data_IF_890329979748
#
_entry.id   IF_890329979748
#
_cell.length_a   1.000
_cell.length_b   1.000
_cell.length_c   1.000
_cell.angle_alpha   90.00
_cell.angle_beta   90.00
_cell.angle_gamma   90.00
#
_symmetry.space_group_name_H-M   'P 1'
#
loop_
_entity.id
_entity.type
_entity.pdbx_description
1 polymer ?
#
# COMPACT_ATOMS: atom_id res chain seq x y z
N UNK A 1 12.62 -15.97 10.19
CA UNK A 1 12.15 -15.35 9.66
C UNK A 1 12.85 -13.80 9.73
N UNK A 2 13.09 -12.83 9.02
CA UNK A 2 13.73 -11.73 9.13
C UNK A 2 12.19 -10.53 9.45
N UNK A 3 12.42 -10.53 10.54
CA UNK A 3 11.71 -8.70 11.57
C UNK A 3 12.15 -7.86 10.13
N UNK A 4 11.42 -7.68 9.50
CA UNK A 4 11.80 -6.02 8.84
C UNK A 4 11.54 -5.40 9.88
N UNK A 5 12.87 -4.80 10.43
CA UNK A 5 13.27 -3.15 11.00
C UNK A 5 11.60 -2.53 10.87
N UNK A 6 10.94 -1.83 12.15
CA UNK A 6 10.16 -1.35 11.86
C UNK A 6 9.80 -0.38 11.32
N UNK A 7 11.08 0.85 11.46
CA UNK A 7 11.04 1.94 10.29
C UNK A 7 11.30 1.23 9.35
N UNK A 8 11.72 0.59 8.35
CA UNK A 8 11.41 -0.56 7.28
C UNK A 8 9.76 -0.60 6.99
N UNK A 9 9.17 -1.32 7.62
CA UNK A 9 7.97 -1.65 7.40
C UNK A 9 7.12 -0.43 7.45
N UNK A 10 7.33 0.38 8.48
CA UNK A 10 6.28 1.98 7.86
C UNK A 10 6.54 2.40 6.86
N UNK A 11 8.33 2.41 6.11
CA UNK A 11 8.78 3.07 5.24
C UNK A 11 7.70 2.41 3.97
N UNK A 12 7.55 1.01 3.87
CA UNK A 12 6.46 0.66 2.96
C UNK A 12 5.43 0.62 3.02
N UNK A 13 4.78 0.89 4.74
CA UNK A 13 3.01 1.57 4.09
C UNK A 13 2.97 2.85 3.83
N UNK A 14 4.19 3.98 4.27
CA UNK A 14 4.16 5.36 3.41
C UNK A 14 3.88 5.28 1.76
N UNK A 15 4.72 4.47 1.81
CA UNK A 15 5.69 4.33 -0.22
C UNK A 15 3.65 3.75 -0.21
N UNK A 16 3.34 2.98 0.14
CA UNK A 16 1.77 2.03 -0.29
C UNK A 16 0.45 2.83 -0.60
N UNK A 17 0.61 3.86 0.81
CA UNK A 17 -0.63 5.15 0.54
C UNK A 17 -0.37 6.02 -0.31
N UNK A 18 0.86 6.19 -0.94
CA UNK A 18 0.90 7.30 -2.06
C UNK A 18 1.39 6.86 -3.72
N UNK A 19 1.10 5.22 -3.74
CA UNK A 19 0.65 4.70 -4.80
C UNK A 19 -1.00 4.51 -4.95
N UNK A 20 -0.78 4.61 -6.50
CA UNK A 20 -2.09 4.25 -7.22
C UNK A 20 -2.87 3.35 -6.71
N UNK A 21 -4.02 3.52 -6.61
CA UNK A 21 -4.81 1.68 -6.81
C UNK A 21 -5.13 1.43 -7.76
N UNK A 22 -4.77 0.08 -7.78
CA UNK A 22 -4.52 -0.83 -8.86
C UNK A 22 -5.84 -0.65 -10.18
N UNK A 23 -6.98 -0.46 -9.40
CA UNK A 23 -8.35 -0.39 -10.27
C UNK A 23 -7.92 0.87 -11.01
N UNK A 24 -7.37 2.12 -10.46
CA UNK A 24 -6.87 3.19 -11.09
C UNK A 24 -5.94 3.51 -12.38
N UNK A 25 -4.90 2.68 -12.06
CA UNK A 25 -3.91 2.17 -13.31
C UNK A 25 -4.23 1.32 -14.33
N UNK A 26 -4.83 2.37 -15.48
CA UNK A 26 -5.46 2.08 -16.85
C UNK A 26 -4.20 2.12 -17.73
N UNK A 27 -4.38 1.21 -18.75
CA UNK A 27 -3.56 1.03 -20.01
C UNK A 27 -3.38 2.74 -20.27
N UNK A 28 -4.59 3.63 -20.46
CA UNK A 28 -4.91 5.21 -20.85
C UNK A 28 -4.16 6.01 -20.03
N UNK A 29 -3.78 6.13 -19.07
CA UNK A 29 -3.11 6.91 -18.22
C UNK A 29 -1.88 6.73 -18.32
N UNK A 30 -1.61 5.16 -17.79
CA UNK A 30 -0.13 4.16 -17.70
C UNK A 30 0.68 3.59 -19.09
N UNK A 31 0.34 4.18 -20.38
CA UNK A 31 0.32 3.38 -21.16
C UNK A 31 0.96 2.01 -21.90
N UNK A 32 1.97 1.68 -22.21
CA UNK A 32 2.17 0.02 -22.05
C UNK A 32 3.07 -0.36 -20.19
N UNK A 33 3.26 0.61 -19.74
CA UNK A 33 3.55 0.50 -18.32
C UNK A 33 2.61 0.06 -17.39
N UNK A 34 1.22 0.27 -17.55
CA UNK A 34 0.46 -0.20 -16.51
C UNK A 34 -0.16 -1.68 -16.12
N UNK A 35 0.84 -2.36 -16.56
CA UNK A 35 1.35 -3.83 -16.24
C UNK A 35 1.86 -3.79 -15.27
N UNK A 36 3.22 -2.78 -15.70
CA UNK A 36 4.00 -3.04 -14.77
C UNK A 36 4.15 -2.44 -13.19
N UNK A 37 3.38 -1.05 -13.33
CA UNK A 37 3.33 -0.71 -12.21
C UNK A 37 1.84 -1.70 -11.47
N UNK A 38 0.93 -2.15 -12.09
CA UNK A 38 0.26 -3.04 -11.34
C UNK A 38 0.75 -4.16 -10.44
N UNK A 39 2.11 -4.95 -10.89
CA UNK A 39 2.67 -5.58 -10.07
C UNK A 39 3.87 -5.25 -9.19
N UNK A 40 4.22 -4.20 -9.75
CA UNK A 40 5.09 -3.75 -8.76
C UNK A 40 3.70 -3.26 -7.41
N UNK A 41 2.86 -2.92 -7.51
CA UNK A 41 2.00 -2.37 -6.49
C UNK A 41 1.41 -4.59 -6.13
N UNK A 42 1.15 -4.70 -6.96
CA UNK A 42 0.94 -6.11 -5.73
C UNK A 42 2.12 -6.76 -5.36
N UNK A 43 3.37 -6.66 -5.48
CA UNK A 43 4.18 -7.05 -4.69
C UNK A 43 4.24 -6.50 -3.58
N UNK A 44 4.63 -4.86 -3.74
CA UNK A 44 4.34 -4.44 -2.11
C UNK A 44 3.39 -4.86 -1.13
N UNK A 45 2.02 -5.08 -1.96
CA UNK A 45 0.46 -5.46 -1.27
C UNK A 45 0.99 -6.68 -0.75
N UNK A 46 1.63 -7.92 -1.24
CA UNK A 46 2.45 -9.28 -1.08
C UNK A 46 3.08 -9.20 0.24
N UNK A 47 4.03 -8.40 0.19
CA UNK A 47 4.82 -7.96 1.19
C UNK A 47 4.19 -7.43 2.24
N UNK A 48 3.32 -6.45 2.41
CA UNK A 48 2.68 -6.06 3.57
C UNK A 48 1.82 -7.08 4.46
N UNK A 49 1.44 -8.29 3.29
CA UNK A 49 0.45 -9.19 3.76
C UNK A 49 1.53 -10.16 4.26
N UNK A 50 2.98 -10.66 3.73
CA UNK A 50 4.08 -11.74 4.73
C UNK A 50 4.46 -11.03 6.19
N UNK A 51 4.02 -10.03 6.16
CA UNK A 51 4.35 -9.35 7.70
C UNK A 51 2.87 -9.05 8.37
N UNK A 52 2.11 -9.74 8.38
CA UNK A 52 0.67 -10.11 8.80
C UNK A 52 -0.11 -8.31 9.06
N UNK A 53 0.53 -7.84 8.04
CA UNK A 53 0.11 -6.83 7.79
C UNK A 53 -1.47 -6.13 6.54
N UNK A 54 -2.52 -5.99 7.35
CA UNK A 54 -3.60 -5.60 5.89
C UNK A 54 -3.34 -4.41 5.53
N UNK A 55 -3.02 -4.58 4.08
CA UNK A 55 -2.87 -3.21 2.68
C UNK A 55 -3.77 -2.14 3.35
N UNK A 56 -5.42 -2.90 3.45
CA UNK A 56 -6.50 -1.84 3.11
C UNK A 56 -6.46 -1.19 4.10
N UNK A 57 -5.91 -1.73 6.05
CA UNK A 57 -5.79 -0.85 6.97
C UNK A 57 -4.63 0.38 6.91
N UNK A 58 -3.61 0.05 5.93
CA UNK A 58 -2.33 1.04 6.01
C UNK A 58 -2.68 2.45 5.79
N UNK A 59 -3.41 2.69 5.01
CA UNK A 59 -4.57 4.39 5.29
C UNK A 59 -4.62 4.99 6.43
N UNK A 60 -5.73 4.01 7.04
CA UNK A 60 -5.80 4.61 8.47
C UNK A 60 -4.67 4.70 9.65
N UNK A 61 -3.88 3.65 10.00
CA UNK A 61 -2.03 3.23 10.54
C UNK A 61 -1.57 4.63 9.93
N UNK A 62 -1.44 5.28 8.72
CA UNK A 62 -0.36 6.47 8.71
C UNK A 62 -0.79 7.56 8.97
N UNK A 63 -2.15 7.54 8.59
CA UNK A 63 -2.88 8.91 9.03
C UNK A 63 -3.92 8.61 9.49
N UNK A 64 -4.31 8.82 11.39
CA UNK A 64 -4.81 8.47 12.45
C UNK A 64 -5.93 9.48 12.18
N UNK A 65 -5.46 11.32 11.71
CA UNK A 65 -6.07 12.35 11.74
C UNK A 65 -6.78 12.22 10.59
N UNK A 66 -6.81 11.13 9.64
CA UNK A 66 -7.80 11.13 8.09
C UNK A 66 -8.84 10.26 8.91
N UNK A 67 -8.71 9.16 9.20
CA UNK A 67 -9.78 8.44 9.41
C UNK A 67 -10.96 9.25 10.36
N UNK A 68 -11.71 9.60 9.56
CA UNK A 68 -13.31 9.92 10.54
C UNK A 68 -13.09 9.13 11.56
N UNK A 69 -13.31 9.75 12.44
CA UNK A 69 -13.53 9.43 14.10
C UNK A 69 -14.93 8.36 13.94
N UNK A 70 -14.71 6.75 14.06
CA UNK A 70 -15.81 6.20 14.00
C UNK A 70 -15.87 5.97 15.11
N UNK A 71 -16.71 6.84 16.02
CA UNK A 71 -17.36 6.60 17.39
C UNK A 71 -18.76 6.24 17.05
N UNK A 72 -19.03 4.87 17.14
CA UNK A 72 -19.91 4.64 17.30
C UNK A 72 -20.33 3.97 18.28
#
# INVERSE_FOLDING_TARGET
MSELNEKTLHALKVAFTFMPKAIEVTRYEYGEDYQRIIDEIELVREALLLNDIDPEEVDGDIHPDQTPNSCY
#
